data_IF_939588727661
#
_entry.id   IF_939588727661
#
_cell.length_a   1.000
_cell.length_b   1.000
_cell.length_c   1.000
_cell.angle_alpha   90.00
_cell.angle_beta   90.00
_cell.angle_gamma   90.00
#
_symmetry.space_group_name_H-M   'P 1'
#
loop_
_entity.id
_entity.type
_entity.pdbx_description
1 polymer ?
#
# COMPACT_ATOMS: atom_id res chain seq x y z
N UNK A 1 -7.96 -27.91 -6.09
CA UNK A 1 -7.62 -26.24 -5.84
C UNK A 1 -7.34 -26.89 -4.57
N UNK A 2 -6.58 -26.21 -4.03
CA UNK A 2 -5.96 -26.38 -2.42
C UNK A 2 -6.59 -25.04 -1.85
N UNK A 3 -7.42 -25.20 -0.75
CA UNK A 3 -7.92 -24.16 0.08
C UNK A 3 -6.43 -23.81 0.55
N UNK A 4 -6.19 -21.99 0.66
CA UNK A 4 -5.14 -21.80 1.18
C UNK A 4 -5.58 -22.07 2.60
N UNK A 5 -4.42 -22.55 3.62
CA UNK A 5 -3.89 -22.87 4.69
C UNK A 5 -4.61 -20.87 5.97
N UNK A 6 -5.36 -21.16 6.42
CA UNK A 6 -5.72 -20.29 7.10
C UNK A 6 -4.25 -19.61 8.52
N UNK A 7 -3.72 -18.71 8.88
CA UNK A 7 -2.33 -18.52 9.07
C UNK A 7 -2.78 -17.58 10.58
N UNK A 8 -3.20 -17.86 12.04
CA UNK A 8 -3.04 -17.06 12.91
C UNK A 8 -2.02 -16.69 13.88
N UNK A 9 -1.96 -15.58 14.00
CA UNK A 9 -0.34 -15.22 15.26
C UNK A 9 -0.74 -15.52 16.42
N UNK A 10 -1.80 -16.07 17.13
CA UNK A 10 -2.54 -16.61 18.36
C UNK A 10 -1.80 -18.13 17.90
N UNK A 11 -2.02 -18.49 19.49
CA UNK A 11 -1.70 -20.15 19.48
C UNK A 11 -3.41 -21.00 19.01
N UNK A 12 -3.59 -21.79 18.33
CA UNK A 12 -4.67 -22.20 18.36
C UNK A 12 -5.95 -22.41 19.42
N UNK A 13 -5.08 -21.95 20.70
CA UNK A 13 -5.87 -22.54 21.92
C UNK A 13 -7.03 -20.95 22.56
N UNK A 14 -6.96 -20.14 21.74
CA UNK A 14 -8.08 -18.76 21.66
C UNK A 14 -9.16 -19.09 21.19
N UNK A 15 -9.65 -20.11 20.35
CA UNK A 15 -10.67 -20.85 19.70
C UNK A 15 -10.72 -22.59 19.65
N UNK A 16 -11.38 -22.87 20.88
CA UNK A 16 -11.28 -24.48 20.55
C UNK A 16 -12.45 -25.15 19.59
N UNK A 17 -13.37 -24.22 19.03
CA UNK A 17 -14.12 -24.78 18.07
C UNK A 17 -13.47 -24.53 16.54
N UNK A 18 -12.18 -24.28 16.12
CA UNK A 18 -11.67 -24.27 14.70
C UNK A 18 -10.48 -25.03 14.74
N UNK A 19 -10.42 -26.85 14.38
CA UNK A 19 -9.75 -27.49 14.40
C UNK A 19 -8.35 -26.95 13.10
N UNK A 20 -7.56 -26.66 13.21
CA UNK A 20 -6.11 -25.83 12.97
C UNK A 20 -5.47 -26.63 12.54
N UNK A 21 -4.98 -27.09 11.19
CA UNK A 21 -3.87 -27.85 11.06
C UNK A 21 -2.17 -27.40 11.49
N UNK A 22 -1.93 -27.59 12.63
CA UNK A 22 -0.11 -27.58 13.11
C UNK A 22 0.87 -27.99 12.30
N UNK A 23 0.92 -26.83 11.46
CA UNK A 23 2.59 -26.87 10.69
C UNK A 23 3.57 -26.15 11.19
N UNK A 24 5.10 -26.27 12.03
CA UNK A 24 5.39 -25.79 12.30
C UNK A 24 6.76 -25.25 11.35
N UNK A 25 7.12 -23.98 11.84
CA UNK A 25 8.23 -23.51 11.27
C UNK A 25 7.71 -22.22 9.98
N UNK A 26 7.89 -21.29 10.07
CA UNK A 26 8.04 -20.08 9.29
C UNK A 26 6.80 -20.21 8.03
N UNK A 27 5.44 -19.79 9.02
CA UNK A 27 4.41 -19.25 8.43
C UNK A 27 4.34 -18.46 7.61
N UNK A 28 4.84 -18.38 6.20
CA UNK A 28 4.16 -17.15 5.56
C UNK A 28 3.68 -17.58 4.74
N UNK A 29 2.58 -16.62 4.26
CA UNK A 29 1.29 -17.02 3.49
C UNK A 29 1.66 -16.03 2.31
N UNK A 30 1.26 -16.43 1.15
CA UNK A 30 1.44 -15.60 0.08
C UNK A 30 -0.27 -15.42 -0.67
N UNK A 31 -0.71 -14.25 -0.13
CA UNK A 31 -2.44 -14.00 -1.16
C UNK A 31 -2.53 -12.36 -2.14
N UNK A 32 -2.46 -13.16 -3.37
CA UNK A 32 -2.61 -11.55 -4.26
C UNK A 32 -1.02 -10.48 -4.41
N UNK A 33 -0.26 -11.47 -4.18
CA UNK A 33 1.23 -10.65 -4.55
C UNK A 33 2.07 -9.96 -3.22
N UNK A 34 0.70 -10.20 -1.92
CA UNK A 34 1.12 -9.93 -0.69
C UNK A 34 1.85 -11.27 0.20
N UNK A 35 3.09 -10.46 0.92
CA UNK A 35 3.11 -12.44 1.36
C UNK A 35 3.22 -11.24 3.39
N UNK A 36 2.38 -12.16 3.94
CA UNK A 36 2.61 -11.91 5.22
C UNK A 36 3.07 -13.24 6.41
N UNK A 37 4.36 -12.67 6.94
CA UNK A 37 4.99 -13.39 7.97
C UNK A 37 4.27 -13.33 9.15
N UNK A 38 3.47 -14.60 9.52
CA UNK A 38 2.46 -14.21 10.73
C UNK A 38 3.49 -14.22 12.17
N UNK A 39 4.67 -15.05 12.07
CA UNK A 39 5.65 -15.11 13.15
C UNK A 39 6.28 -13.57 13.73
N UNK A 40 6.23 -12.31 12.92
CA UNK A 40 6.64 -11.01 13.23
C UNK A 40 5.47 -10.53 12.69
N UNK A 41 4.31 -11.24 12.46
CA UNK A 41 3.35 -9.73 11.98
C UNK A 41 3.40 -9.08 11.02
N UNK A 42 4.17 -9.21 9.67
CA UNK A 42 4.92 -8.30 9.08
C UNK A 42 4.14 -8.47 7.46
N UNK A 43 3.57 -7.72 6.70
CA UNK A 43 3.41 -7.55 5.36
C UNK A 43 4.70 -6.90 4.95
N UNK A 44 5.23 -7.90 3.55
CA UNK A 44 6.09 -7.93 2.80
C UNK A 44 5.51 -7.94 1.48
N UNK A 45 5.73 -6.59 0.33
CA UNK A 45 5.03 -6.69 -0.87
C UNK A 45 6.33 -6.63 -1.97
N UNK A 46 6.32 -7.61 -2.82
CA UNK A 46 6.96 -7.78 -3.69
C UNK A 46 7.38 -7.02 -5.07
N UNK A 47 7.40 -5.47 -4.76
CA UNK A 47 7.18 -5.31 -6.33
C UNK A 47 7.91 -5.32 -7.05
N UNK A 48 8.38 -6.12 -8.10
CA UNK A 48 9.60 -6.47 -9.24
C UNK A 48 8.87 -6.07 -10.89
N UNK A 49 9.19 -4.60 -11.18
CA UNK A 49 8.60 -4.58 -12.60
C UNK A 49 9.46 -5.70 -13.77
N UNK A 50 8.54 -6.09 -14.49
CA UNK A 50 9.29 -6.80 -15.86
C UNK A 50 10.35 -6.06 -16.36
N UNK A 51 11.54 -7.10 -16.34
CA UNK A 51 12.78 -6.57 -16.93
C UNK A 51 12.82 -6.17 -18.51
N UNK A 52 11.52 -6.47 -19.20
CA UNK A 52 11.06 -5.95 -20.55
C UNK A 52 12.06 -4.57 -20.70
N UNK A 53 12.95 -4.24 -21.44
CA UNK A 53 13.48 -2.58 -21.62
C UNK A 53 12.52 -1.92 -22.33
N UNK A 54 11.39 -2.37 -23.15
CA UNK A 54 10.51 -1.75 -23.93
C UNK A 54 9.31 -2.24 -23.32
N UNK A 55 8.67 -0.82 -22.89
CA UNK A 55 7.47 -0.54 -22.19
C UNK A 55 6.86 -0.18 -23.18
N UNK A 56 4.88 -1.01 -23.07
CA UNK A 56 3.79 0.13 -23.50
C UNK A 56 3.25 1.15 -22.49
N UNK A 57 2.60 2.09 -22.73
CA UNK A 57 1.74 2.54 -22.18
C UNK A 57 0.49 1.74 -21.43
N UNK A 58 0.03 0.77 -21.82
CA UNK A 58 -0.81 -0.31 -22.09
C UNK A 58 -0.08 -1.48 -20.31
N UNK A 59 1.77 -1.54 -21.09
CA UNK A 59 2.31 -2.27 -20.15
C UNK A 59 2.21 -2.09 -18.67
N UNK A 60 2.38 -0.55 -18.43
CA UNK A 60 2.39 0.31 -17.65
C UNK A 60 1.13 0.47 -16.71
N UNK A 61 0.34 0.73 -17.05
CA UNK A 61 -0.99 0.55 -16.52
C UNK A 61 -1.36 -0.83 -15.79
N UNK A 62 -1.07 -1.82 -16.71
CA UNK A 62 -1.21 -3.28 -15.94
C UNK A 62 -0.23 -3.65 -15.16
N UNK A 63 1.34 -3.07 -15.07
CA UNK A 63 2.02 -2.67 -13.81
C UNK A 63 1.56 -2.64 -12.85
N UNK A 64 0.53 -1.56 -12.63
CA UNK A 64 -0.03 -1.12 -12.08
C UNK A 64 -1.42 -0.92 -11.23
N UNK A 65 -1.81 -1.61 -12.20
CA UNK A 65 -3.02 -2.70 -12.03
C UNK A 65 -2.88 -4.21 -10.97
N UNK A 66 -1.83 -4.20 -11.09
CA UNK A 66 -1.13 -5.58 -10.14
C UNK A 66 -1.13 -5.30 -8.78
N UNK A 67 -0.38 -3.97 -8.85
CA UNK A 67 -0.38 -4.09 -7.44
C UNK A 67 -1.58 -3.63 -6.50
N UNK A 68 -1.99 -5.19 -5.69
CA UNK A 68 -3.26 -5.27 -4.74
C UNK A 68 -2.52 -4.31 -3.41
N UNK A 69 -3.19 -3.66 -3.45
CA UNK A 69 -2.70 -2.87 -1.29
C UNK A 69 -4.05 -2.07 -1.43
N UNK A 70 -5.02 -2.90 -0.52
CA UNK A 70 -6.45 -2.38 -0.04
C UNK A 70 -6.25 -1.15 1.04
N UNK A 71 -5.34 -1.60 1.73
CA UNK A 71 -5.06 -0.28 3.11
C UNK A 71 -3.72 0.31 2.41
N UNK A 72 -3.35 0.85 0.89
CA UNK A 72 -2.63 1.80 0.88
C UNK A 72 -1.45 1.95 1.60
N UNK A 73 -0.38 0.63 1.95
CA UNK A 73 0.59 0.46 2.51
C UNK A 73 1.80 0.89 1.94
N UNK A 74 1.44 0.71 0.17
CA UNK A 74 2.04 0.86 -0.90
C UNK A 74 2.31 2.60 -1.35
N UNK A 75 1.07 3.34 -0.55
CA UNK A 75 0.92 4.68 -1.19
C UNK A 75 2.10 5.48 -2.00
N UNK A 76 2.95 5.73 -1.20
CA UNK A 76 3.98 6.53 -2.55
C UNK A 76 4.52 5.88 -3.96
N UNK A 77 4.56 4.41 -3.70
CA UNK A 77 4.79 3.90 -5.05
C UNK A 77 3.83 3.97 -5.64
N UNK A 78 2.34 3.29 -5.15
CA UNK A 78 0.97 3.59 -5.99
C UNK A 78 1.03 5.27 -6.58
N UNK A 79 1.45 5.72 -6.03
CA UNK A 79 1.11 7.60 -6.04
C UNK A 79 1.81 7.77 -6.99
N UNK A 80 3.30 7.65 -6.96
CA UNK A 80 4.51 7.60 -8.12
C UNK A 80 3.75 7.13 -9.33
N UNK A 81 3.69 5.86 -9.26
CA UNK A 81 3.34 4.86 -10.50
C UNK A 81 1.52 5.54 -11.18
N UNK A 82 0.88 6.06 -10.63
CA UNK A 82 -0.44 6.64 -11.08
C UNK A 82 -0.21 8.41 -11.62
N UNK A 83 0.65 9.42 -11.05
CA UNK A 83 1.47 9.88 -11.30
C UNK A 83 2.02 9.96 -12.84
N UNK A 84 2.58 9.24 -12.87
CA UNK A 84 3.24 8.62 -14.21
C UNK A 84 2.59 8.51 -15.42
N UNK A 85 1.24 7.57 -15.15
CA UNK A 85 0.56 7.03 -15.75
C UNK A 85 -0.21 8.16 -16.15
N UNK A 86 -0.66 9.51 -15.64
CA UNK A 86 -0.91 10.71 -15.89
C UNK A 86 -0.25 11.34 -16.65
N UNK A 87 1.23 11.47 -17.07
CA UNK A 87 2.17 12.11 -17.52
C UNK A 87 2.47 11.80 -18.79
N UNK A 88 1.96 10.16 -19.18
CA UNK A 88 1.87 9.31 -20.29
C UNK A 88 0.75 10.19 -20.85
N UNK A 89 -0.35 10.17 -20.34
CA UNK A 89 -1.82 10.26 -20.86
C UNK A 89 -1.76 11.66 -21.72
N UNK A 90 -1.04 13.16 -21.01
CA UNK A 90 -0.57 14.30 -20.90
C UNK A 90 0.13 14.08 -23.03
N UNK A 91 0.86 13.16 -22.90
CA UNK A 91 2.00 12.88 -24.04
C UNK A 91 1.20 12.76 -25.00
N UNK A 92 -0.05 11.65 -24.60
CA UNK A 92 -1.24 11.60 -26.42
C UNK A 92 -0.79 10.45 -27.27
N UNK A 93 0.56 9.49 -26.32
CA UNK A 93 0.83 8.43 -26.63
C UNK A 93 -0.36 7.26 -26.89
N UNK A 94 0.10 6.68 -28.41
CA UNK A 94 -0.96 5.47 -28.31
C UNK A 94 -1.21 4.29 -27.57
N UNK A 95 -1.53 3.50 -27.06
CA UNK A 95 -1.73 2.01 -26.02
C UNK A 95 -0.43 1.11 -26.47
N UNK A 96 -0.11 1.44 -27.31
CA UNK A 96 0.62 0.21 -28.29
C UNK A 96 2.28 1.04 -28.34
N UNK A 97 2.52 2.06 -28.30
CA UNK A 97 3.43 2.84 -28.16
C UNK A 97 4.28 2.49 -27.47
N UNK A 98 5.76 2.75 -28.01
CA UNK A 98 6.94 2.19 -27.82
C UNK A 98 6.97 3.40 -26.41
N UNK A 99 7.40 3.37 -24.71
CA UNK A 99 7.67 4.76 -24.51
C UNK A 99 9.18 5.18 -24.72
N UNK A 100 9.51 6.25 -24.51
CA UNK A 100 10.77 7.01 -24.69
C UNK A 100 11.75 6.19 -23.45
N UNK A 101 12.95 6.00 -23.65
CA UNK A 101 13.83 5.98 -23.19
C UNK A 101 14.21 6.16 -21.44
N UNK A 102 13.83 7.70 -21.80
CA UNK A 102 14.36 8.72 -20.43
C UNK A 102 13.22 7.94 -18.81
N UNK A 103 11.99 7.65 -19.47
CA UNK A 103 10.70 7.43 -18.62
C UNK A 103 10.78 6.38 -17.79
N UNK A 104 11.79 5.40 -18.50
CA UNK A 104 11.10 4.28 -17.93
C UNK A 104 11.84 3.53 -16.21
N UNK A 105 13.30 4.15 -16.35
CA UNK A 105 13.49 4.45 -15.35
C UNK A 105 13.64 5.13 -13.60
N UNK A 106 12.47 5.66 -13.97
CA UNK A 106 11.69 6.22 -12.86
C UNK A 106 10.99 5.29 -12.03
N UNK A 107 10.71 3.78 -12.34
CA UNK A 107 9.66 2.96 -12.26
C UNK A 107 10.41 2.08 -11.23
N UNK A 108 11.43 2.31 -10.45
CA UNK A 108 12.34 1.49 -9.47
C UNK A 108 11.96 1.62 -7.73
N UNK A 109 11.64 0.49 -8.01
CA UNK A 109 11.76 -0.53 -6.78
C UNK A 109 11.69 0.00 -4.99
N UNK A 110 10.98 -0.15 -4.57
CA UNK A 110 10.51 -0.04 -3.11
C UNK A 110 10.52 -1.53 -1.95
N UNK A 111 11.25 -2.23 -1.90
CA UNK A 111 10.95 -3.15 -0.84
C UNK A 111 10.17 -2.17 0.62
N UNK A 112 9.16 -2.13 0.96
CA UNK A 112 8.20 -1.77 2.00
C UNK A 112 7.89 -2.80 2.95
N UNK A 113 8.57 -2.84 4.12
CA UNK A 113 8.50 -3.95 5.07
C UNK A 113 7.50 -2.79 6.07
N UNK A 114 6.18 -3.62 6.30
CA UNK A 114 5.21 -3.46 7.31
C UNK A 114 4.97 -3.76 8.37
N UNK A 115 5.34 -3.97 9.51
CA UNK A 115 5.75 -4.32 10.87
C UNK A 115 4.33 -3.93 11.60
N UNK A 116 3.24 -5.33 11.56
CA UNK A 116 1.73 -5.03 12.37
C UNK A 116 2.33 -5.13 13.98
N UNK A 117 2.47 -4.46 14.86
CA UNK A 117 2.75 -4.72 16.01
C UNK A 117 1.52 -5.06 16.89
N UNK A 118 1.55 -6.41 17.58
CA UNK A 118 0.68 -6.71 18.53
C UNK A 118 0.75 -6.09 19.94
N UNK A 119 -0.16 -5.62 20.70
CA UNK A 119 -0.15 -4.44 21.54
C UNK A 119 -1.42 -4.91 22.36
N UNK A 120 -2.03 -5.10 23.69
CA UNK A 120 -3.36 -5.58 24.06
C UNK A 120 -3.55 -4.33 25.04
N UNK A 121 -3.47 -3.04 24.59
CA UNK A 121 -3.29 -1.75 25.22
C UNK A 121 -3.81 -0.53 24.52
N UNK A 122 -4.20 0.38 25.28
CA UNK A 122 -4.93 1.77 24.82
C UNK A 122 -4.26 2.04 23.26
N UNK A 123 -5.31 2.40 22.54
CA UNK A 123 -4.66 2.73 21.43
C UNK A 123 -4.98 3.99 20.96
N UNK A 124 -4.48 5.33 19.95
CA UNK A 124 -4.89 5.97 19.89
C UNK A 124 -4.43 6.55 18.44
N UNK A 125 -5.48 6.96 17.74
CA UNK A 125 -5.24 7.10 16.22
C UNK A 125 -4.69 8.77 16.06
N UNK A 126 -3.79 8.56 15.34
CA UNK A 126 -3.41 9.98 14.65
C UNK A 126 -3.45 10.06 12.71
N UNK A 127 -4.24 10.95 12.79
CA UNK A 127 -4.56 11.02 10.95
C UNK A 127 -3.72 12.49 10.80
N UNK A 128 -2.39 12.36 9.97
CA UNK A 128 -1.98 13.47 8.95
C UNK A 128 -2.03 13.44 7.53
N UNK A 129 -2.19 14.84 6.88
CA UNK A 129 -3.02 14.79 5.85
C UNK A 129 -1.98 16.29 5.11
N UNK A 130 -1.20 15.83 3.82
CA UNK A 130 -0.76 16.57 3.30
C UNK A 130 -1.23 16.64 1.65
N UNK A 131 -0.88 17.90 0.97
CA UNK A 131 -1.47 17.98 -0.08
C UNK A 131 -0.51 19.18 -1.09
N UNK A 132 -0.26 18.58 -2.59
CA UNK A 132 0.59 19.22 -3.08
C UNK A 132 -0.24 19.32 -4.71
N UNK A 133 0.33 20.63 -5.35
CA UNK A 133 -0.12 20.76 -6.53
C UNK A 133 -0.15 18.97 -7.73
N UNK A 134 0.60 18.54 -7.18
CA UNK A 134 0.85 16.87 -8.13
C UNK A 134 0.00 16.64 -7.53
N UNK A 135 -0.19 15.88 -6.28
CA UNK A 135 -1.19 14.72 -5.25
C UNK A 135 -1.57 15.60 -3.98
N UNK A 136 -2.59 14.67 -3.38
CA UNK A 136 -2.88 14.90 -2.38
C UNK A 136 -3.41 13.87 -1.65
N UNK A 137 -3.10 13.46 -0.22
CA UNK A 137 -3.51 12.06 0.19
C UNK A 137 -2.84 12.17 2.18
N UNK A 138 -3.53 11.56 2.71
CA UNK A 138 -3.22 11.42 4.38
C UNK A 138 -3.03 9.89 4.74
N UNK A 139 -2.91 10.05 5.75
CA UNK A 139 -1.83 9.02 6.59
C UNK A 139 -2.92 8.80 8.35
N UNK A 140 -3.39 7.32 8.50
CA UNK A 140 -3.55 6.76 9.91
C UNK A 140 -2.41 6.05 10.44
N UNK A 141 -2.08 6.82 11.60
CA UNK A 141 -0.97 5.69 12.29
C UNK A 141 -1.63 5.23 13.61
N UNK A 142 -1.66 4.48 14.22
CA UNK A 142 -1.90 3.93 15.27
C UNK A 142 -0.94 3.86 16.13
N UNK A 143 -1.11 4.47 17.45
CA UNK A 143 0.23 4.42 18.58
C UNK A 143 -0.64 3.78 19.56
N UNK A 144 0.28 2.80 20.07
CA UNK A 144 0.08 1.97 21.00
C UNK A 144 0.66 1.90 22.34
N UNK A 145 0.49 2.12 23.20
CA UNK A 145 1.22 2.62 24.50
C UNK A 145 1.70 0.95 25.50
N UNK A 146 2.49 1.20 25.68
CA UNK A 146 3.06 0.07 26.92
C UNK A 146 3.23 -0.24 27.90
N UNK A 147 2.99 -1.31 28.96
CA UNK A 147 2.84 -0.77 30.34
C UNK A 147 3.70 -0.23 31.12
N UNK A 148 4.78 -0.03 30.46
CA UNK A 148 6.15 0.03 30.73
C UNK A 148 6.73 1.63 30.61
N UNK A 149 5.76 2.42 30.20
CA UNK A 149 5.63 3.56 29.46
C UNK A 149 6.27 3.48 27.28
N UNK A 150 6.63 2.63 26.90
CA UNK A 150 7.27 2.25 25.74
C UNK A 150 6.19 2.61 24.61
N UNK A 151 6.16 3.97 24.08
CA UNK A 151 5.34 3.82 22.71
C UNK A 151 5.83 3.28 21.39
N UNK A 152 4.97 2.64 20.52
CA UNK A 152 5.41 2.17 19.77
C UNK A 152 4.32 2.84 18.74
N UNK A 153 4.18 3.16 17.59
CA UNK A 153 3.70 3.90 16.65
C UNK A 153 3.99 3.42 15.15
N UNK A 154 2.93 2.76 14.48
CA UNK A 154 3.27 2.16 13.29
C UNK A 154 1.40 2.72 12.17
N UNK A 155 2.33 2.73 10.90
CA UNK A 155 1.39 3.09 9.71
C UNK A 155 -0.26 2.18 10.10
N UNK A 156 -1.21 2.50 9.78
CA UNK A 156 -2.04 1.78 9.71
C UNK A 156 -2.74 1.60 8.52
N UNK A 157 -3.07 2.89 7.62
CA UNK A 157 -3.67 2.87 6.54
C UNK A 157 -3.08 4.19 6.10
N UNK A 158 -2.69 4.36 4.34
CA UNK A 158 -3.06 5.73 3.83
C UNK A 158 -3.76 5.24 2.60
N UNK A 159 -3.89 6.63 2.38
CA UNK A 159 -4.72 6.80 1.27
C UNK A 159 -4.35 8.49 0.20
N UNK A 160 -4.23 8.02 -0.68
CA UNK A 160 -3.62 9.06 -2.18
C UNK A 160 -4.12 8.96 -3.19
N UNK A 161 -4.53 10.36 -4.14
CA UNK A 161 -4.85 10.74 -5.05
C UNK A 161 -3.79 11.73 -5.38
N UNK A 162 -3.83 11.55 -7.21
CA UNK A 162 -3.09 12.54 -8.21
C UNK A 162 -3.89 13.44 -8.03
N UNK A 163 -3.66 14.48 -8.31
CA UNK A 163 -4.15 15.99 -8.28
C UNK A 163 -4.63 16.17 -9.52
N UNK A 164 -6.10 16.58 -9.71
CA UNK A 164 -6.84 17.11 -10.64
C UNK A 164 -5.82 18.34 -11.57
N UNK A 165 -5.88 17.61 -13.10
CA UNK A 165 -4.70 18.70 -14.05
C UNK A 165 -5.20 20.18 -13.91
N UNK A 166 -6.44 20.52 -13.83
CA UNK A 166 -7.17 21.64 -13.53
C UNK A 166 -6.64 21.74 -12.17
N UNK A 167 -5.26 23.16 -12.29
CA UNK A 167 -4.85 23.81 -11.31
C UNK A 167 -5.95 24.26 -10.23
N UNK A 168 -6.00 23.05 -9.28
CA UNK A 168 -6.80 24.04 -7.96
C UNK A 168 -6.11 24.42 -6.85
N UNK A 169 -6.23 25.66 -6.39
CA UNK A 169 -5.58 26.42 -5.14
C UNK A 169 -5.43 24.94 -3.98
N UNK A 170 -3.99 25.21 -3.26
CA UNK A 170 -3.38 24.21 -1.95
C UNK A 170 -4.83 24.27 -0.94
N UNK A 171 -5.47 25.29 -1.05
CA UNK A 171 -6.76 25.25 0.14
C UNK A 171 -7.62 24.25 -0.28
N UNK A 172 -8.08 24.66 -1.68
CA UNK A 172 -8.86 23.39 -1.99
C UNK A 172 -9.25 22.04 -2.34
N UNK A 173 -7.37 21.39 -2.74
CA UNK A 173 -6.72 20.29 -2.47
C UNK A 173 -7.10 19.84 -0.84
N UNK A 174 -6.94 20.37 0.15
CA UNK A 174 -6.95 20.22 1.52
C UNK A 174 -8.16 20.12 1.84
N UNK A 175 -9.44 20.70 1.66
CA UNK A 175 -10.60 20.59 1.46
C UNK A 175 -11.37 18.99 0.77
N UNK A 176 -10.64 18.68 -0.41
CA UNK A 176 -10.83 17.36 -1.09
C UNK A 176 -10.48 16.63 -0.37
N UNK A 177 -9.67 16.57 0.13
CA UNK A 177 -8.41 15.80 1.13
C UNK A 177 -9.23 14.98 2.53
N UNK A 178 -9.68 16.08 3.18
CA UNK A 178 -11.05 16.04 3.87
C UNK A 178 -12.27 15.15 3.70
N UNK A 179 -13.05 15.78 2.64
CA UNK A 179 -14.30 14.81 2.11
C UNK A 179 -14.06 13.17 1.57
N UNK A 180 -12.58 12.92 0.81
CA UNK A 180 -12.05 12.08 0.82
C UNK A 180 -12.36 11.30 1.96
N UNK A 181 -11.36 11.56 2.70
CA UNK A 181 -11.44 11.01 3.91
C UNK A 181 -12.39 10.34 4.80
N UNK A 182 -13.62 11.01 4.90
CA UNK A 182 -14.65 10.74 5.43
C UNK A 182 -15.87 10.17 4.64
N UNK A 183 -15.51 9.90 3.33
CA UNK A 183 -16.70 9.30 2.30
C UNK A 183 -15.92 7.33 2.31
N UNK A 184 -14.98 7.08 2.96
CA UNK A 184 -14.05 5.85 2.35
C UNK A 184 -14.30 4.91 3.58
N UNK A 185 -15.31 5.32 4.57
CA UNK A 185 -15.81 3.80 5.62
C UNK A 185 -17.74 4.04 5.55
#
# INVERSE_FOLDING_TARGET
MSLHKWCFSHSANDFPDLHFDQSSEESITETLGVLWNCSSGTFCFKVSPSTNHIFTKRDVLFQIARIFDPLGLLGPVVSKAKFFMLQLWLLKLDWHEKLPVPVATELLLCNIYLFCGKAKISKILYGFSDASEKRFGAVTYVSVFKNNGDRHSQLLCNKSRVAPLKTLTIPRLETYQHAFYFLSY
#
